data_IF_513507417792
#
_entry.id   IF_513507417792
#
_cell.length_a   1.000
_cell.length_b   1.000
_cell.length_c   1.000
_cell.angle_alpha   90.00
_cell.angle_beta   90.00
_cell.angle_gamma   90.00
#
_symmetry.space_group_name_H-M   'P 1'
#
loop_
_entity.id
_entity.type
_entity.pdbx_description
1 polymer ?
#
# COMPACT_ATOMS: atom_id res chain seq x y z
N UNK A 1 -0.80 -25.19 18.21
CA UNK A 1 -2.33 -25.17 18.44
C UNK A 1 -2.06 -24.12 16.73
N UNK A 2 -2.24 -25.01 15.89
CA UNK A 2 -1.97 -23.61 14.36
C UNK A 2 -3.70 -22.81 15.12
N UNK A 3 -3.21 -21.58 15.82
CA UNK A 3 -4.40 -20.97 15.76
C UNK A 3 -4.84 -20.26 13.98
N UNK A 4 -5.85 -20.41 13.96
CA UNK A 4 -6.29 -20.10 12.59
C UNK A 4 -6.57 -18.48 12.57
N UNK A 5 -6.53 -17.79 11.19
CA UNK A 5 -6.80 -16.34 11.25
C UNK A 5 -7.41 -15.62 12.57
N UNK A 6 -7.32 -14.50 12.81
CA UNK A 6 -8.20 -13.81 13.81
C UNK A 6 -8.73 -13.19 12.62
N UNK A 7 -8.20 -12.25 11.61
CA UNK A 7 -9.11 -11.42 10.78
C UNK A 7 -9.44 -11.68 9.08
N UNK A 8 -8.23 -12.74 8.72
CA UNK A 8 -8.60 -13.20 7.56
C UNK A 8 -9.54 -14.19 7.28
N UNK A 9 -10.45 -14.71 5.69
CA UNK A 9 -10.79 -15.69 5.80
C UNK A 9 -9.53 -16.57 4.95
N UNK A 10 -9.91 -18.00 4.92
CA UNK A 10 -8.69 -18.85 4.38
C UNK A 10 -8.77 -18.09 2.96
N UNK A 11 -9.94 -17.61 1.85
CA UNK A 11 -9.89 -17.49 0.92
C UNK A 11 -9.02 -15.82 0.95
N UNK A 12 -9.33 -15.16 1.89
CA UNK A 12 -8.16 -13.66 2.50
C UNK A 12 -6.65 -13.99 2.20
N UNK A 13 -6.11 -15.34 2.54
CA UNK A 13 -5.07 -15.71 3.15
C UNK A 13 -4.50 -16.47 1.75
N UNK A 14 -5.42 -16.60 1.38
CA UNK A 14 -4.60 -17.88 -0.23
C UNK A 14 -4.84 -16.36 -1.60
N UNK A 15 -5.69 -15.49 -1.16
CA UNK A 15 -5.83 -14.39 -2.07
C UNK A 15 -3.85 -13.41 -1.81
N UNK A 16 -3.97 -13.26 -0.46
CA UNK A 16 -2.68 -12.90 -0.14
C UNK A 16 -1.09 -13.77 -0.55
N UNK A 17 -1.21 -14.86 -0.49
CA UNK A 17 -0.74 -15.56 -0.86
C UNK A 17 0.19 -15.87 -2.46
N UNK A 18 -1.03 -15.86 -3.20
CA UNK A 18 -1.39 -16.32 -4.78
C UNK A 18 -0.86 -14.98 -5.30
N UNK A 19 -1.64 -13.66 -4.90
CA UNK A 19 -1.01 -12.18 -5.52
C UNK A 19 -0.42 -11.24 -4.91
N UNK A 20 0.38 -11.45 -3.97
CA UNK A 20 1.09 -10.91 -3.23
C UNK A 20 0.06 -9.32 -2.53
N UNK A 21 -0.94 -9.37 -2.43
CA UNK A 21 -1.93 -8.39 -1.86
C UNK A 21 -3.16 -8.82 -1.42
N UNK A 22 -3.92 -8.03 -0.67
CA UNK A 22 -4.93 -8.40 -0.02
C UNK A 22 -5.81 -7.15 0.82
N UNK A 23 -7.42 -6.81 0.08
CA UNK A 23 -8.02 -5.85 0.97
C UNK A 23 -9.10 -6.79 1.78
N UNK A 24 -9.03 -5.62 3.43
CA UNK A 24 -10.03 -5.78 3.93
C UNK A 24 -10.96 -4.72 3.91
N UNK A 25 -12.09 -4.87 3.69
CA UNK A 25 -13.05 -4.46 3.58
C UNK A 25 -13.39 -3.35 4.99
N UNK A 26 -13.75 -2.15 4.91
CA UNK A 26 -14.24 -1.19 6.53
C UNK A 26 -13.34 -1.62 7.14
N UNK A 27 -12.08 -1.59 7.39
CA UNK A 27 -11.40 -2.36 8.43
C UNK A 27 -10.53 -0.55 9.19
N UNK A 28 -11.62 0.36 8.42
CA UNK A 28 -10.86 1.78 9.33
C UNK A 28 -11.79 2.28 9.28
N UNK A 29 -12.75 2.98 10.45
CA UNK A 29 -13.92 3.54 10.67
C UNK A 29 -14.18 4.78 9.76
N UNK A 30 -15.09 5.01 9.23
CA UNK A 30 -15.88 5.75 7.62
C UNK A 30 -15.43 7.59 8.75
N UNK A 31 -15.89 7.56 9.28
CA UNK A 31 -15.65 8.59 10.78
C UNK A 31 -14.35 9.40 10.39
N UNK A 32 -13.26 8.22 11.01
CA UNK A 32 -11.87 8.97 11.02
C UNK A 32 -11.20 9.10 9.96
N UNK A 33 -11.66 8.60 8.55
CA UNK A 33 -11.34 8.41 7.51
C UNK A 33 -11.88 10.14 7.06
N UNK A 34 -12.87 10.58 7.17
CA UNK A 34 -13.50 12.03 6.79
C UNK A 34 -12.63 12.57 7.84
N UNK A 35 -12.68 12.09 9.19
CA UNK A 35 -11.59 13.61 9.58
C UNK A 35 -10.17 13.50 9.36
N UNK A 36 -9.72 12.51 9.00
CA UNK A 36 -7.99 12.61 8.41
C UNK A 36 -8.13 13.29 7.22
N UNK A 37 -8.96 13.23 6.23
CA UNK A 37 -9.48 13.92 5.02
C UNK A 37 -9.57 15.43 4.99
N UNK A 38 -10.47 15.67 6.13
CA UNK A 38 -10.83 17.29 6.61
C UNK A 38 -9.61 17.89 6.63
N UNK A 39 -8.89 16.92 7.51
CA UNK A 39 -7.81 17.67 8.09
C UNK A 39 -6.91 18.03 7.00
N UNK A 40 -6.90 16.71 6.25
CA UNK A 40 -5.24 16.63 4.82
C UNK A 40 -6.03 18.29 4.26
N UNK A 41 -7.23 18.31 4.07
CA UNK A 41 -7.71 19.66 2.88
C UNK A 41 -7.63 20.89 4.12
N UNK A 42 -7.68 20.76 5.05
CA UNK A 42 -7.30 22.21 5.90
C UNK A 42 -5.75 22.44 5.89
N UNK A 43 -5.17 21.79 5.97
CA UNK A 43 -3.81 21.73 5.87
C UNK A 43 -2.74 22.30 4.21
N UNK A 44 -4.11 22.06 3.27
CA UNK A 44 -3.63 22.01 2.17
C UNK A 44 -3.61 23.22 1.81
N UNK A 45 -4.80 23.88 2.65
CA UNK A 45 -5.37 25.00 2.10
C UNK A 45 -6.83 24.94 1.18
N UNK A 46 -6.95 24.05 0.89
CA UNK A 46 -8.05 23.58 -0.57
C UNK A 46 -9.20 23.43 -0.25
N UNK A 47 -10.03 23.84 -1.14
CA UNK A 47 -11.95 23.53 -0.76
C UNK A 47 -11.98 21.78 -1.36
N UNK A 48 -12.40 20.86 -0.85
CA UNK A 48 -12.79 19.46 -1.10
C UNK A 48 -13.40 19.80 -1.94
N UNK A 49 -14.68 20.88 -2.56
CA UNK A 49 -15.75 21.00 -3.50
C UNK A 49 -15.52 21.78 -4.20
N UNK A 50 -14.44 22.53 -4.39
CA UNK A 50 -13.32 23.49 -5.66
C UNK A 50 -12.41 23.17 -6.02
N UNK A 51 -12.40 22.22 -7.11
CA UNK A 51 -11.38 21.73 -7.58
C UNK A 51 -10.39 22.73 -8.25
N UNK A 52 -10.55 23.90 -8.38
CA UNK A 52 -10.22 25.05 -8.81
C UNK A 52 -9.05 25.87 -7.92
N UNK A 53 -9.26 25.27 -6.24
CA UNK A 53 -8.32 25.46 -5.55
C UNK A 53 -7.05 24.37 -5.35
N UNK A 54 -7.13 23.45 -6.20
CA UNK A 54 -6.10 22.35 -6.13
C UNK A 54 -5.22 22.86 -6.87
N UNK A 55 -4.09 23.30 -6.31
CA UNK A 55 -2.86 23.78 -6.99
C UNK A 55 -1.96 22.91 -7.28
N UNK A 56 -1.52 21.88 -7.50
CA UNK A 56 -1.31 20.35 -7.79
C UNK A 56 -2.20 19.20 -8.35
N UNK A 57 -1.39 18.28 -9.26
CA UNK A 57 -1.92 17.27 -9.59
C UNK A 57 -1.75 16.25 -8.63
N UNK A 58 -0.66 16.06 -7.54
CA UNK A 58 -0.36 14.96 -6.93
C UNK A 58 0.71 15.66 -5.73
N UNK A 59 0.27 15.27 -4.51
CA UNK A 59 1.11 16.26 -3.49
C UNK A 59 1.28 14.88 -2.36
N UNK A 60 2.52 14.82 -1.72
CA UNK A 60 3.04 14.27 -0.77
C UNK A 60 3.25 15.02 0.86
N UNK A 61 2.30 14.57 1.49
CA UNK A 61 2.02 15.67 2.16
C UNK A 61 3.24 14.88 3.97
N UNK A 62 3.90 15.91 4.87
CA UNK A 62 4.72 15.66 5.65
C UNK A 62 3.57 14.98 6.81
N UNK A 63 4.19 14.22 7.93
CA UNK A 63 3.92 13.78 8.86
C UNK A 63 3.30 15.09 9.73
N UNK A 64 2.62 15.25 10.47
CA UNK A 64 2.15 15.70 11.59
C UNK A 64 1.87 14.90 12.89
N UNK A 65 0.81 14.50 12.74
CA UNK A 65 0.12 13.52 13.76
C UNK A 65 0.46 11.80 13.86
N UNK A 66 0.19 11.25 15.21
CA UNK A 66 0.21 9.61 14.68
C UNK A 66 -0.58 9.08 15.09
N UNK A 67 -1.23 7.91 15.08
CA UNK A 67 -1.80 6.63 16.17
C UNK A 67 -1.70 5.34 16.02
N UNK A 68 -1.84 4.83 17.23
CA UNK A 68 -1.64 3.49 17.25
C UNK A 68 -2.69 2.55 16.65
N UNK A 69 -2.03 1.90 15.41
CA UNK A 69 -3.02 0.98 14.52
C UNK A 69 -4.08 0.51 15.55
N UNK A 70 -3.55 -0.73 15.81
CA UNK A 70 -4.38 -1.06 17.04
C UNK A 70 -5.47 -0.28 17.89
N UNK A 71 -5.50 1.06 18.28
CA UNK A 71 -6.54 1.47 18.70
C UNK A 71 -7.25 1.66 18.05
N UNK A 72 -7.29 2.25 16.52
CA UNK A 72 -8.10 2.85 15.79
C UNK A 72 -8.95 1.70 14.47
N UNK A 73 -7.87 0.72 14.32
CA UNK A 73 -8.00 0.01 13.22
C UNK A 73 -8.16 -0.97 13.64
N UNK A 74 -8.70 -1.23 14.55
CA UNK A 74 -8.35 -3.21 15.39
C UNK A 74 -8.32 -4.19 14.65
N UNK A 75 -9.44 -4.44 13.59
CA UNK A 75 -9.20 -5.39 12.29
C UNK A 75 -8.39 -4.97 11.48
N UNK A 76 -7.61 -3.79 10.96
CA UNK A 76 -6.85 -3.97 10.15
C UNK A 76 -4.82 -4.45 11.05
N UNK A 77 -5.11 -3.68 12.23
CA UNK A 77 -3.80 -4.41 12.78
C UNK A 77 -4.14 -6.30 12.97
N UNK A 78 -5.38 -7.13 13.39
CA UNK A 78 -5.34 -8.27 13.43
C UNK A 78 -4.94 -9.31 11.87
N UNK A 79 -5.48 -8.41 10.97
CA UNK A 79 -5.51 -8.91 9.39
C UNK A 79 -3.63 -8.81 9.31
N UNK A 80 -3.07 -7.74 9.77
CA UNK A 80 -1.62 -7.72 9.56
C UNK A 80 -1.36 -8.33 10.34
N UNK A 81 -1.15 -8.86 11.39
CA UNK A 81 -0.73 -9.73 12.53
C UNK A 81 -0.99 -11.15 11.55
N UNK A 82 -2.68 -11.42 10.82
CA UNK A 82 -2.60 -12.34 10.67
C UNK A 82 -1.21 -12.62 9.07
N UNK A 83 -1.43 -11.99 8.36
CA UNK A 83 -0.46 -11.92 7.33
C UNK A 83 1.25 -11.81 7.58
N UNK A 84 1.66 -11.82 8.48
CA UNK A 84 2.81 -11.50 9.04
C UNK A 84 3.17 -13.21 10.14
N UNK A 85 2.09 -13.68 10.05
CA UNK A 85 1.98 -15.07 10.77
C UNK A 85 2.20 -14.59 12.54
N UNK A 86 1.87 -13.90 12.77
CA UNK A 86 1.60 -13.34 14.67
C UNK A 86 2.14 -11.73 14.87
N UNK A 87 1.47 -11.64 16.02
CA UNK A 87 1.79 -10.17 16.38
C UNK A 87 2.94 -10.14 17.10
N UNK A 88 4.10 -11.55 17.45
CA UNK A 88 5.10 -11.60 17.82
C UNK A 88 6.31 -11.42 17.08
N UNK A 89 5.45 -11.45 15.62
CA UNK A 89 6.46 -11.30 14.48
C UNK A 89 6.64 -9.84 13.49
N UNK A 90 6.04 -8.99 14.54
CA UNK A 90 5.90 -7.31 14.10
C UNK A 90 7.25 -6.70 14.94
N UNK A 91 7.89 -5.91 13.72
CA UNK A 91 8.74 -5.54 14.70
C UNK A 91 9.05 -4.37 15.99
N UNK A 92 7.29 -3.87 15.55
CA UNK A 92 7.11 -3.08 16.88
C UNK A 92 5.51 -3.33 16.80
N UNK A 93 4.76 -4.04 17.76
CA UNK A 93 3.49 -4.21 18.21
C UNK A 93 3.18 -2.99 18.36
N UNK A 94 3.06 -1.73 19.07
CA UNK A 94 2.88 -0.60 19.15
C UNK A 94 2.54 0.40 17.94
N UNK A 95 2.95 -0.37 16.24
CA UNK A 95 2.97 0.15 15.16
C UNK A 95 2.17 1.27 14.60
N UNK A 96 2.61 2.45 14.03
CA UNK A 96 1.79 3.64 14.13
C UNK A 96 0.93 4.14 12.35
N UNK A 97 0.52 4.69 11.75
CA UNK A 97 -0.04 5.36 11.32
C UNK A 97 0.20 6.94 11.37
N UNK A 98 0.84 7.23 10.80
CA UNK A 98 0.65 9.12 10.09
C UNK A 98 -0.25 10.05 9.10
N UNK A 99 -0.58 10.94 9.26
CA UNK A 99 -1.41 11.80 8.57
C UNK A 99 -0.36 12.14 7.46
N UNK A 100 0.55 11.63 7.48
CA UNK A 100 1.72 11.89 5.87
C UNK A 100 0.79 11.34 4.59
N UNK A 101 -0.37 12.23 3.90
CA UNK A 101 -0.95 11.13 2.53
C UNK A 101 0.10 11.49 1.14
N UNK A 102 -0.29 10.35 1.03
CA UNK A 102 -0.23 10.84 -0.67
C UNK A 102 -1.04 10.98 -1.09
N UNK A 103 -1.70 12.42 -1.83
CA UNK A 103 -2.64 12.82 -2.26
C UNK A 103 -3.09 12.79 -3.77
N UNK A 104 -3.56 11.74 -4.63
CA UNK A 104 -4.09 12.75 -6.21
C UNK A 104 -5.14 13.34 -6.77
N UNK A 105 -4.87 14.47 -6.92
CA UNK A 105 -6.22 15.50 -6.97
C UNK A 105 -6.41 14.75 -8.98
N UNK A 106 -5.26 15.03 -9.88
CA UNK A 106 -5.68 14.94 -11.19
C UNK A 106 -4.67 14.37 -12.16
N UNK A 107 -3.22 13.40 -11.16
CA UNK A 107 -2.64 13.39 -12.17
C UNK A 107 -3.23 11.99 -12.97
N UNK A 108 -2.74 12.75 -14.65
CA UNK A 108 -2.78 11.61 -15.37
C UNK A 108 -4.59 11.35 -16.19
N UNK A 109 -4.90 12.22 -15.57
CA UNK A 109 -6.66 12.79 -16.20
C UNK A 109 -6.68 13.27 -17.47
N UNK A 110 -5.67 13.92 -18.11
CA UNK A 110 -5.22 14.38 -19.52
C UNK A 110 -5.23 13.92 -20.24
N UNK A 111 -4.86 12.45 -20.06
CA UNK A 111 -4.70 11.51 -21.20
C UNK A 111 -6.03 10.42 -21.27
N UNK A 112 -5.69 9.44 -21.97
CA UNK A 112 -6.36 8.37 -22.13
C UNK A 112 -5.86 7.42 -20.92
N UNK A 113 -6.50 6.80 -20.69
CA UNK A 113 -6.42 5.83 -19.19
C UNK A 113 -5.50 4.55 -20.01
N UNK A 114 -4.72 4.21 -19.28
CA UNK A 114 -3.72 2.80 -19.66
C UNK A 114 -4.36 1.89 -18.48
N UNK A 115 -4.68 0.53 -18.90
CA UNK A 115 -4.57 -0.69 -18.47
C UNK A 115 -3.64 -1.10 -17.47
N UNK A 116 -3.56 -1.45 -15.98
CA UNK A 116 -2.44 -2.15 -15.78
C UNK A 116 -1.17 -2.78 -16.49
N UNK A 117 -0.52 -3.11 -16.61
CA UNK A 117 0.38 -3.37 -17.79
C UNK A 117 2.17 -3.43 -17.42
N UNK A 118 2.92 -4.49 -18.25
CA UNK A 118 4.34 -4.27 -17.94
C UNK A 118 4.90 -2.79 -18.77
N UNK A 119 3.72 -2.37 -19.68
CA UNK A 119 3.86 -1.29 -20.78
C UNK A 119 3.89 0.21 -19.88
N UNK A 120 2.95 0.13 -19.14
CA UNK A 120 3.17 1.14 -18.11
C UNK A 120 3.87 1.45 -16.99
N UNK A 121 4.88 2.78 -17.16
CA UNK A 121 5.89 2.69 -16.17
C UNK A 121 5.77 3.24 -14.93
N UNK A 122 6.28 3.17 -13.69
CA UNK A 122 6.30 3.66 -12.40
C UNK A 122 6.33 2.74 -11.84
N UNK A 123 6.52 1.56 -12.19
CA UNK A 123 6.94 0.35 -11.49
C UNK A 123 8.07 0.69 -10.35
N UNK A 124 8.20 0.13 -9.39
CA UNK A 124 8.85 0.32 -8.21
C UNK A 124 8.44 -0.64 -6.95
N UNK A 125 9.60 -1.23 -6.15
CA UNK A 125 8.92 -2.05 -4.92
C UNK A 125 10.25 -1.01 -4.01
N UNK A 126 8.92 -0.82 -2.49
CA UNK A 126 9.45 0.47 -1.73
C UNK A 126 10.80 -0.15 -0.52
N UNK A 127 11.81 0.36 -0.58
CA UNK A 127 12.56 0.71 0.77
C UNK A 127 14.09 1.45 -0.24
N UNK A 128 13.69 2.89 -0.59
CA UNK A 128 14.90 3.51 -1.16
C UNK A 128 15.85 3.82 -0.09
N UNK A 129 15.46 3.34 0.99
CA UNK A 129 16.40 3.68 2.42
C UNK A 129 17.04 2.85 3.12
N UNK A 130 17.16 1.27 2.93
CA UNK A 130 17.70 0.52 3.51
C UNK A 130 18.45 -0.32 2.33
N UNK A 131 19.27 -1.20 2.84
CA UNK A 131 19.90 -2.47 1.62
C UNK A 131 19.41 -3.71 1.59
N UNK A 132 19.03 -4.12 0.14
CA UNK A 132 17.94 -5.36 0.12
C UNK A 132 18.45 -6.35 0.56
N UNK A 133 17.98 -7.31 1.67
CA UNK A 133 18.90 -8.91 1.17
C UNK A 133 16.99 -9.68 1.07
N UNK A 134 17.05 -10.71 0.72
CA UNK A 134 15.73 -11.73 0.64
C UNK A 134 15.17 -11.75 2.06
N UNK A 135 15.99 -12.36 3.26
CA UNK A 135 15.63 -12.38 4.66
C UNK A 135 15.72 -10.87 5.12
N UNK A 136 16.15 -9.77 5.04
CA UNK A 136 16.16 -8.66 5.53
C UNK A 136 14.08 -8.01 6.03
N UNK A 137 14.58 -8.13 7.35
CA UNK A 137 12.99 -7.47 8.39
C UNK A 137 12.42 -6.04 7.65
N UNK A 138 13.57 -5.48 7.03
CA UNK A 138 13.09 -4.05 6.17
C UNK A 138 12.05 -4.03 5.10
N UNK A 139 12.20 -5.50 4.47
CA UNK A 139 11.59 -6.13 3.40
C UNK A 139 9.76 -6.33 3.88
N UNK A 140 9.42 -5.66 4.65
CA UNK A 140 7.82 -5.62 5.02
C UNK A 140 6.81 -5.43 4.26
N UNK A 141 5.44 -5.38 4.68
CA UNK A 141 4.04 -5.13 4.43
C UNK A 141 4.13 -3.55 4.07
N UNK A 142 3.40 -3.21 2.44
CA UNK A 142 3.22 -1.89 2.48
C UNK A 142 1.30 -2.04 2.44
N UNK A 143 1.11 -0.84 3.34
CA UNK A 143 -0.37 -0.79 3.83
C UNK A 143 -0.70 0.69 3.14
N UNK A 144 -1.50 -0.05 2.84
CA UNK A 144 -2.51 1.48 1.80
C UNK A 144 -3.68 1.29 2.25
N UNK A 145 -4.03 2.45 3.07
CA UNK A 145 -5.28 3.11 3.37
C UNK A 145 -6.08 3.57 2.36
N UNK A 146 -7.72 3.47 2.42
CA UNK A 146 -8.35 4.08 1.36
C UNK A 146 -9.03 4.91 1.70
N UNK A 147 -8.91 6.50 1.99
CA UNK A 147 -9.07 7.27 2.99
C UNK A 147 -10.64 8.36 1.93
N UNK A 148 -10.65 7.77 0.80
CA UNK A 148 -11.48 8.35 -0.02
C UNK A 148 -11.56 7.12 -1.39
N UNK A 149 -12.97 7.28 -1.47
CA UNK A 149 -13.45 5.88 -2.70
C UNK A 149 -12.62 5.89 -3.66
N UNK A 150 -12.20 5.02 -4.04
CA UNK A 150 -11.12 4.82 -5.79
C UNK A 150 -11.90 3.74 -6.38
N UNK A 151 -12.58 4.45 -7.47
CA UNK A 151 -13.37 3.52 -8.48
C UNK A 151 -12.46 2.94 -9.50
N UNK A 152 -13.24 2.16 -10.49
CA UNK A 152 -12.50 1.77 -11.53
C UNK A 152 -11.97 2.80 -12.64
N UNK A 153 -10.48 3.45 -12.84
CA UNK A 153 -9.75 4.26 -13.87
C UNK A 153 -9.52 5.54 -12.97
N UNK A 154 -9.64 5.32 -11.86
CA UNK A 154 -9.91 6.78 -11.11
C UNK A 154 -8.35 7.05 -10.39
N UNK A 155 -7.59 6.58 -11.07
CA UNK A 155 -6.10 6.68 -10.56
C UNK A 155 -5.73 5.84 -9.37
N UNK A 156 -6.06 4.77 -9.12
CA UNK A 156 -5.72 3.70 -7.89
C UNK A 156 -4.45 3.32 -8.16
N UNK A 157 -3.74 2.75 -7.07
CA UNK A 157 -2.58 2.07 -7.24
C UNK A 157 -2.41 0.37 -8.35
N UNK A 158 -1.45 0.59 -9.31
CA UNK A 158 -1.37 -0.57 -10.05
C UNK A 158 -0.71 -1.71 -8.77
N UNK A 159 -0.68 -3.04 -8.81
CA UNK A 159 -0.09 -3.69 -8.55
C UNK A 159 0.56 -5.05 -9.22
N UNK A 160 1.30 -5.52 -9.50
CA UNK A 160 2.04 -6.95 -9.68
C UNK A 160 1.69 -7.95 -8.75
N UNK A 161 0.85 -8.79 -9.39
CA UNK A 161 0.21 -9.83 -8.26
C UNK A 161 1.60 -10.63 -8.77
N UNK A 162 2.57 -11.25 -9.87
CA UNK A 162 3.10 -12.16 -9.79
C UNK A 162 4.81 -11.88 -9.48
N UNK A 163 4.54 -10.40 -8.97
CA UNK A 163 5.98 -9.88 -8.84
C UNK A 163 6.67 -10.66 -7.56
N UNK A 164 6.67 -10.87 -6.73
CA UNK A 164 7.54 -11.38 -5.49
C UNK A 164 8.33 -12.37 -6.29
N UNK A 165 7.65 -13.43 -6.82
CA UNK A 165 8.83 -14.62 -7.45
C UNK A 165 10.02 -13.82 -8.07
N UNK A 166 9.72 -13.05 -9.01
CA UNK A 166 10.93 -12.35 -9.61
C UNK A 166 11.98 -11.74 -8.91
N UNK A 167 11.40 -11.00 -7.81
CA UNK A 167 12.02 -10.10 -7.06
C UNK A 167 12.99 -10.67 -5.87
N UNK A 168 11.94 -11.99 -5.24
CA UNK A 168 13.07 -12.82 -4.88
C UNK A 168 14.00 -13.57 -4.85
N UNK A 169 13.75 -14.05 -6.28
CA UNK A 169 14.66 -14.61 -7.39
C UNK A 169 16.39 -13.80 -7.85
N UNK A 170 15.81 -12.66 -7.85
CA UNK A 170 17.17 -11.77 -7.96
C UNK A 170 17.73 -11.50 -6.61
N UNK A 171 16.88 -11.70 -5.32
CA UNK A 171 17.63 -11.58 -3.93
C UNK A 171 18.47 -12.65 -3.73
N UNK A 172 17.63 -14.10 -4.12
CA UNK A 172 18.36 -14.95 -3.96
C UNK A 172 20.40 -15.02 -4.33
N UNK A 173 19.97 -14.46 -5.42
CA UNK A 173 20.99 -14.68 -6.37
C UNK A 173 22.30 -13.42 -5.78
N UNK A 174 22.03 -12.67 -5.06
CA UNK A 174 23.05 -11.78 -4.31
C UNK A 174 23.04 -11.70 -2.67
N UNK A 175 23.40 -12.47 -2.36
CA UNK A 175 23.10 -12.94 -0.80
C UNK A 175 24.20 -11.82 -0.02
N UNK A 176 25.28 -11.37 -0.61
CA UNK A 176 25.80 -9.82 -0.19
C UNK A 176 24.58 -8.51 0.17
N UNK A 177 23.72 -8.78 -0.50
CA UNK A 177 22.61 -7.67 -0.52
C UNK A 177 22.80 -6.41 -1.60
N UNK A 178 21.68 -6.17 -1.88
CA UNK A 178 22.35 -4.69 -3.32
C UNK A 178 21.21 -3.40 -2.61
N UNK A 179 22.27 -2.42 -2.82
CA UNK A 179 21.51 -1.16 -2.36
C UNK A 179 20.37 -0.58 -3.38
N UNK A 180 19.43 0.29 -2.69
CA UNK A 180 17.91 0.78 -3.90
C UNK A 180 18.98 0.93 -5.16
N UNK A 181 20.17 1.86 -5.32
CA UNK A 181 20.48 2.10 -6.68
C UNK A 181 20.81 0.72 -7.41
N UNK A 182 20.79 -0.09 -7.26
CA UNK A 182 21.37 -1.09 -7.63
C UNK A 182 20.68 -2.02 -8.22
N UNK A 183 19.78 -2.30 -7.69
CA UNK A 183 18.45 -3.17 -7.55
C UNK A 183 17.23 -3.10 -9.01
N UNK A 184 17.32 -1.51 -9.27
CA UNK A 184 16.62 -1.21 -10.76
C UNK A 184 14.92 -2.31 -10.19
N UNK A 185 14.41 -3.00 -9.38
CA UNK A 185 13.54 -3.30 -9.43
C UNK A 185 12.37 -3.26 -10.48
N UNK A 186 12.48 -1.63 -10.82
CA UNK A 186 10.59 -1.86 -12.10
C UNK A 186 11.29 -2.54 -13.27
N UNK A 187 12.70 -3.16 -13.48
CA UNK A 187 12.81 -3.14 -14.95
C UNK A 187 12.24 -5.00 -15.07
N UNK A 188 12.39 -5.60 -13.37
CA UNK A 188 11.96 -6.83 -13.61
C UNK A 188 10.15 -7.19 -13.89
N UNK A 189 9.75 -5.73 -14.23
CA UNK A 189 8.51 -5.59 -14.32
C UNK A 189 8.32 -7.10 -15.83
N UNK A 190 8.93 -6.39 -16.88
CA UNK A 190 8.47 -7.76 -17.79
C UNK A 190 8.42 -8.97 -17.38
N UNK A 191 8.71 -9.53 -16.52
CA UNK A 191 9.11 -10.91 -15.87
C UNK A 191 7.27 -11.46 -15.57
N UNK A 192 6.33 -10.10 -15.01
CA UNK A 192 5.16 -10.18 -14.75
C UNK A 192 4.07 -10.28 -15.76
N UNK A 193 3.17 -10.91 -15.33
CA UNK A 193 2.06 -11.14 -16.31
C UNK A 193 0.48 -10.92 -15.75
N UNK A 194 0.41 -10.71 -14.14
CA UNK A 194 -0.66 -10.71 -13.40
C UNK A 194 -0.45 -9.18 -13.02
N UNK A 195 -1.80 -8.56 -13.13
CA UNK A 195 -1.81 -7.16 -13.10
C UNK A 195 -2.88 -6.58 -12.76
N UNK A 196 -3.25 -6.10 -11.92
CA UNK A 196 -4.44 -5.30 -11.00
C UNK A 196 -4.34 -3.82 -10.52
N UNK A 197 -5.31 -3.17 -10.91
CA UNK A 197 -5.47 -1.51 -10.05
C UNK A 197 -6.82 -2.07 -9.38
N UNK A 198 -5.98 -1.44 -7.81
CA UNK A 198 -6.48 -1.36 -6.26
C UNK A 198 -7.65 -0.19 -6.80
N UNK A 199 -8.77 -0.86 -6.23
CA UNK A 199 -10.15 0.12 -6.08
C UNK A 199 -10.92 -0.25 -4.56
N UNK A 200 -11.39 0.44 -4.52
CA UNK A 200 -12.47 -0.16 -2.84
C UNK A 200 -13.01 1.45 -2.84
N UNK A 201 -13.43 1.33 -1.23
CA UNK A 201 -14.07 2.29 -0.56
C UNK A 201 -13.17 2.56 0.75
N UNK A 202 -13.87 3.92 0.91
CA UNK A 202 -13.40 4.98 1.99
C UNK A 202 -13.53 3.64 3.35
N UNK A 203 -12.10 3.78 3.64
CA UNK A 203 -12.07 2.62 5.26
C UNK A 203 -11.57 1.56 4.89
N UNK A 204 -11.85 0.98 3.48
CA UNK A 204 -10.54 -0.20 2.87
C UNK A 204 -8.95 -0.11 3.45
N UNK A 205 -8.80 -1.63 3.31
CA UNK A 205 -6.86 -1.52 3.74
C UNK A 205 -6.76 -2.49 2.82
N UNK A 206 -6.00 -1.68 1.74
CA UNK A 206 -4.72 -3.14 1.08
C UNK A 206 -3.60 -3.34 1.76
N UNK A 207 -2.98 -5.03 1.64
CA UNK A 207 -2.12 -5.02 2.68
C UNK A 207 -1.54 -5.70 1.61
N UNK A 208 -0.14 -5.58 1.01
CA UNK A 208 0.49 -5.26 -0.09
C UNK A 208 2.36 -6.21 0.60
#
# INVERSE_FOLDING_TARGET
MSAGYRELTEEQARHFLDKGHVVIEGAVPKDLAKEWREHAFARLGFDPEDPSTWESERIHMPSMNSVVVRDVAPRAHAAICDVVGGEDRLADSAFRWADGMIVNFSQGADREWDPPSAKVGGWHKDGDWFKHFLDTPEQGLLIIVIWSDIKPRSGGTFVACDSVQPIAKFLVDRPEGCLPQETHFGQLIGACSDFAELTGETGDVAII
#
